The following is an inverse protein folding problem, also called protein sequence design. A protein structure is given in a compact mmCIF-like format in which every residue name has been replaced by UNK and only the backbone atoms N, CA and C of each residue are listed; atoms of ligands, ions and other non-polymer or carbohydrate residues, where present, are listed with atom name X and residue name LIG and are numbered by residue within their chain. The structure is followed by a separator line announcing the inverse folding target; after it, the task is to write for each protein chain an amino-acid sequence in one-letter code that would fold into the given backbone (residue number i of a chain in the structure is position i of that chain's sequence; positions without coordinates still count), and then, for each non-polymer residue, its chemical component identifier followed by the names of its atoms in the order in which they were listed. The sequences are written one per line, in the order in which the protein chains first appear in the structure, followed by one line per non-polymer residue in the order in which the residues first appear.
data_IF_611954070058
#
_entry.id   IF_611954070058
#
_cell.length_a   1.000
_cell.length_b   1.000
_cell.length_c   1.000
_cell.angle_alpha   90.00
_cell.angle_beta   90.00
_cell.angle_gamma   90.00
#
_symmetry.space_group_name_H-M   'P 1'
#
loop_
_entity.id
_entity.type
_entity.pdbx_description
1 polymer ?
#
# COMPACT_ATOMS: atom_id res chain seq x y z
N UNK A 1 12.76 -8.26 20.38
CA UNK A 1 11.49 -8.10 19.79
C UNK A 1 11.84 -8.64 18.38
N UNK A 2 11.16 -8.80 17.67
CA UNK A 2 10.97 -8.86 16.30
C UNK A 2 10.35 -7.82 15.75
N UNK A 3 10.93 -7.07 14.99
CA UNK A 3 10.56 -6.14 13.95
C UNK A 3 9.49 -7.02 13.17
N UNK A 4 7.78 -6.09 13.18
CA UNK A 4 6.88 -6.48 12.72
C UNK A 4 6.70 -4.90 11.35
N UNK A 5 6.23 -6.07 9.99
CA UNK A 5 5.95 -4.81 9.15
C UNK A 5 4.14 -4.63 8.86
N UNK A 6 3.63 -3.58 8.85
CA UNK A 6 2.23 -3.47 9.03
C UNK A 6 2.01 -2.92 7.09
N UNK A 7 1.67 -3.88 6.36
CA UNK A 7 1.41 -3.35 4.75
C UNK A 7 0.47 -2.94 4.98
N UNK A 8 0.67 -1.55 4.48
CA UNK A 8 -0.65 -0.68 3.46
C UNK A 8 -1.22 -1.13 2.58
N UNK A 9 -2.27 -1.14 2.04
CA UNK A 9 -3.19 -1.77 0.83
C UNK A 9 -2.34 -1.65 -0.63
N UNK A 10 -1.44 -0.79 -1.01
CA UNK A 10 -0.49 -0.37 -1.92
C UNK A 10 0.74 -1.42 -2.38
N UNK A 11 1.49 -1.87 -1.12
CA UNK A 11 2.46 -2.06 -0.50
C UNK A 11 1.99 -3.70 -0.45
N UNK A 12 0.64 -4.55 -0.37
CA UNK A 12 0.29 -5.28 0.05
C UNK A 12 0.30 -5.92 -1.18
N UNK A 13 -0.61 -4.74 -2.27
CA UNK A 13 -0.75 -5.28 -3.84
C UNK A 13 0.72 -6.21 -4.27
N UNK A 14 1.22 -4.68 -3.92
CA UNK A 14 2.41 -5.02 -4.60
C UNK A 14 3.68 -6.01 -4.01
N UNK A 15 3.37 -6.66 -3.39
CA UNK A 15 3.62 -7.81 -2.57
C UNK A 15 3.42 -8.90 -3.25
N UNK A 16 2.17 -9.11 -3.40
CA UNK A 16 0.88 -10.41 -4.00
C UNK A 16 1.64 -10.36 -5.44
N UNK A 17 1.93 -9.53 -6.07
CA UNK A 17 2.25 -9.16 -7.36
C UNK A 17 3.37 -9.62 -7.99
N UNK A 18 4.85 -9.71 -7.02
CA UNK A 18 5.63 -10.27 -6.66
C UNK A 18 5.72 -11.91 -6.85
N UNK A 19 4.69 -12.20 -5.57
CA UNK A 19 4.89 -13.14 -5.39
C UNK A 19 4.17 -14.48 -6.39
N UNK A 20 2.80 -13.55 -7.27
CA UNK A 20 2.20 -14.15 -8.17
C UNK A 20 3.22 -14.82 -9.29
N UNK A 21 3.30 -16.47 -9.48
CA UNK A 21 3.97 -16.38 -10.71
C UNK A 21 4.03 -15.80 -11.96
N UNK A 22 2.28 -15.71 -12.19
CA UNK A 22 1.63 -15.19 -13.86
C UNK A 22 1.73 -13.46 -14.05
N UNK A 23 2.52 -12.66 -13.03
CA UNK A 23 2.77 -11.39 -12.95
C UNK A 23 4.10 -11.11 -13.79
N UNK A 24 3.54 -10.54 -14.74
CA UNK A 24 4.66 -10.24 -15.72
C UNK A 24 5.82 -9.45 -15.46
N UNK A 25 5.58 -8.40 -14.23
CA UNK A 25 6.24 -7.37 -13.81
C UNK A 25 7.29 -8.41 -12.77
N UNK A 26 8.08 -8.54 -13.69
CA UNK A 26 9.81 -8.96 -12.60
C UNK A 26 10.99 -7.82 -13.36
N UNK A 27 10.80 -6.83 -11.77
CA UNK A 27 11.88 -5.58 -12.08
C UNK A 27 12.53 -5.87 -10.59
N UNK A 28 13.06 -4.62 -10.20
CA UNK A 28 13.41 -3.85 -8.91
C UNK A 28 12.78 -4.11 -7.88
N UNK A 29 11.64 -4.58 -8.06
CA UNK A 29 10.86 -4.51 -6.75
C UNK A 29 10.59 -5.87 -6.17
N UNK A 30 11.52 -7.15 -6.92
CA UNK A 30 11.61 -8.36 -6.37
C UNK A 30 12.19 -8.19 -5.15
N UNK A 31 13.49 -7.35 -5.34
CA UNK A 31 14.53 -7.52 -4.63
C UNK A 31 14.62 -6.96 -3.21
N UNK A 32 14.29 -5.87 -3.24
CA UNK A 32 13.22 -4.72 -2.03
C UNK A 32 12.07 -5.48 -1.06
N UNK A 33 11.17 -6.27 -1.79
CA UNK A 33 10.22 -7.57 -1.14
C UNK A 33 11.05 -8.47 -0.93
N UNK A 34 12.25 -9.08 -1.26
CA UNK A 34 12.43 -10.24 -0.82
C UNK A 34 13.22 -10.45 0.38
N UNK A 35 13.03 -8.80 1.14
CA UNK A 35 13.80 -8.77 2.35
C UNK A 35 12.71 -8.95 2.87
N UNK A 36 11.33 -8.51 2.86
CA UNK A 36 9.77 -8.57 3.79
C UNK A 36 9.83 -9.99 3.62
N UNK A 37 9.70 -10.64 2.71
CA UNK A 37 9.61 -12.38 2.92
C UNK A 37 10.02 -13.45 3.98
N UNK A 38 10.83 -12.87 4.90
CA UNK A 38 11.54 -13.65 6.46
C UNK A 38 11.43 -12.29 7.10
N UNK A 39 10.56 -11.43 7.09
CA UNK A 39 10.29 -10.61 7.95
C UNK A 39 8.74 -11.26 8.36
N UNK A 40 7.94 -10.31 9.96
CA UNK A 40 6.24 -10.58 10.25
C UNK A 40 5.79 -9.75 9.49
N UNK A 41 5.29 -10.36 8.73
CA UNK A 41 4.18 -9.26 8.17
C UNK A 41 2.92 -9.55 9.06
N UNK A 42 2.24 -8.10 8.61
CA UNK A 42 1.28 -7.42 9.45
C UNK A 42 0.15 -7.10 8.33
N UNK A 43 -1.04 -7.01 8.16
CA UNK A 43 -2.26 -6.56 7.57
C UNK A 43 -3.32 -6.28 8.50
N UNK A 44 -4.01 -4.78 8.36
CA UNK A 44 -5.23 -4.83 8.96
C UNK A 44 -6.54 -5.12 7.82
N UNK A 45 -7.31 -5.86 9.37
CA UNK A 45 -8.34 -6.56 8.40
C UNK A 45 -9.29 -5.69 7.61
N UNK A 46 -9.04 -4.54 7.28
CA UNK A 46 -9.49 -3.13 6.53
C UNK A 46 -8.85 -3.58 4.99
N UNK A 47 -7.86 -4.08 5.00
CA UNK A 47 -7.04 -4.12 3.99
C UNK A 47 -7.71 -5.46 3.14
N UNK A 48 -8.15 -6.31 3.33
CA UNK A 48 -9.03 -7.56 2.83
C UNK A 48 -9.57 -6.71 2.10
N UNK A 49 -10.97 -5.87 2.61
CA UNK A 49 -11.88 -5.56 1.72
C UNK A 49 -11.22 -4.01 0.23
N UNK A 50 -10.30 -3.32 1.05
CA UNK A 50 -9.40 -3.02 -0.14
C UNK A 50 -8.78 -3.14 -1.01
N UNK A 51 -8.45 -4.12 -0.69
CA UNK A 51 -7.23 -5.00 -1.81
C UNK A 51 -8.24 -5.42 -3.05
N UNK A 52 -9.74 -5.93 -2.51
CA UNK A 52 -10.65 -6.18 -3.22
C UNK A 52 -11.03 -4.81 -4.69
N UNK A 53 -11.22 -3.91 -3.36
CA UNK A 53 -11.48 -2.68 -4.72
C UNK A 53 -10.45 -2.32 -5.42
N UNK A 54 -9.02 -2.07 -4.87
CA UNK A 54 -7.69 -2.18 -5.98
C UNK A 54 -7.98 -3.08 -7.35
N UNK A 55 -8.30 -4.66 -6.65
CA UNK A 55 -8.10 -5.55 -7.97
C UNK A 55 -9.07 -5.23 -8.87
N UNK A 56 -10.54 -4.87 -8.39
CA UNK A 56 -11.57 -4.37 -9.33
C UNK A 56 -11.34 -2.95 -10.23
N UNK A 57 -10.19 -2.28 -9.44
CA UNK A 57 -9.87 -1.26 -10.40
C UNK A 57 -9.18 -2.01 -11.46
N UNK A 58 -8.42 -2.61 -11.36
CA UNK A 58 -7.14 -3.15 -12.46
C UNK A 58 -8.13 -4.23 -13.28
N UNK A 59 -8.74 -4.93 -12.97
CA UNK A 59 -9.35 -5.82 -13.78
C UNK A 59 -10.56 -5.41 -14.82
N UNK A 60 -11.32 -4.10 -14.08
CA UNK A 60 -11.74 -3.48 -15.10
C UNK A 60 -10.99 -3.14 -16.90
N UNK A 61 -9.66 -2.78 -16.45
CA UNK A 61 -8.80 -1.98 -17.15
C UNK A 61 -8.75 -1.03 -17.22
N UNK A 62 -8.07 0.18 -18.38
CA UNK A 62 -8.95 1.73 -18.78
C UNK A 62 -8.60 1.51 -20.23
N UNK A 63 -9.11 2.64 -20.64
CA UNK A 63 -9.02 3.35 -21.71
C UNK A 63 -7.14 3.73 -21.78
N UNK A 64 -6.80 4.25 -22.08
CA UNK A 64 -5.68 5.55 -22.21
C UNK A 64 -5.93 6.70 -22.15
N UNK A 65 -5.08 7.47 -21.38
CA UNK A 65 -5.63 8.87 -21.79
C UNK A 65 -4.33 10.09 -21.69
N UNK A 66 -4.70 11.35 -22.15
CA UNK A 66 -3.78 12.40 -22.18
C UNK A 66 -4.40 13.35 -21.31
N UNK A 67 -3.42 13.86 -20.74
CA UNK A 67 -3.74 14.98 -19.34
C UNK A 67 -2.78 16.09 -19.23
N UNK A 68 -3.52 17.21 -19.68
CA UNK A 68 -1.89 18.39 -19.13
C UNK A 68 -1.48 17.71 -17.38
N UNK A 69 0.26 17.96 -17.57
CA UNK A 69 0.63 17.93 -16.32
C UNK A 69 0.19 18.86 -15.82
N UNK A 70 0.18 19.08 -14.06
CA UNK A 70 -0.73 20.50 -13.19
C UNK A 70 0.45 20.77 -12.47
N UNK A 71 1.53 19.74 -12.35
CA UNK A 71 2.81 20.04 -11.38
C UNK A 71 3.20 21.49 -11.48
N UNK A 72 2.91 21.78 -10.49
CA UNK A 72 4.22 23.13 -10.34
C UNK A 72 5.66 22.85 -10.22
N UNK A 73 6.47 23.16 -11.13
CA UNK A 73 7.72 23.19 -11.26
C UNK A 73 8.80 24.25 -10.62
N UNK A 74 8.34 25.78 -10.45
CA UNK A 74 9.09 26.41 -9.71
C UNK A 74 8.43 27.03 -8.56
N UNK A 75 9.09 27.46 -7.35
CA UNK A 75 8.04 28.31 -6.21
C UNK A 75 7.51 29.58 -6.68
N UNK A 76 7.72 29.93 -7.94
CA UNK A 76 7.06 31.05 -8.32
C UNK A 76 6.08 30.74 -8.97
N UNK A 77 5.25 29.64 -8.69
CA UNK A 77 4.12 29.08 -9.22
C UNK A 77 3.99 28.65 -10.90
N UNK A 78 5.15 28.44 -11.69
CA UNK A 78 4.95 27.84 -12.91
C UNK A 78 4.74 26.80 -13.28
N UNK A 79 3.80 25.79 -14.46
CA UNK A 79 3.14 24.80 -14.43
C UNK A 79 3.49 24.22 -15.45
N UNK A 80 3.63 22.82 -15.27
CA UNK A 80 4.57 21.76 -15.99
C UNK A 80 3.67 22.18 -17.50
N UNK A 81 4.22 22.38 -18.90
CA UNK A 81 3.19 22.34 -19.86
C UNK A 81 3.41 20.81 -20.71
N UNK A 82 4.23 19.85 -20.12
CA UNK A 82 3.49 18.70 -20.87
C UNK A 82 2.95 17.78 -20.35
N UNK A 83 2.27 16.67 -21.57
CA UNK A 83 1.08 15.72 -21.64
C UNK A 83 1.42 14.58 -20.09
N UNK A 84 0.99 14.14 -19.59
CA UNK A 84 0.83 12.90 -18.97
C UNK A 84 -0.11 11.79 -19.74
N UNK A 85 0.77 11.29 -19.91
CA UNK A 85 0.30 9.79 -20.96
C UNK A 85 0.14 8.82 -19.99
N UNK A 86 -1.13 7.99 -19.59
CA UNK A 86 -1.70 6.58 -18.96
C UNK A 86 -1.60 5.90 -20.03
N UNK A 87 -1.31 4.68 -20.38
CA UNK A 87 -1.16 3.75 -21.07
C UNK A 87 -3.00 2.42 -20.72
N UNK A 88 -3.00 2.83 -21.84
CA UNK A 88 -4.13 1.72 -21.25
C UNK A 88 -3.77 0.40 -20.70
N UNK A 89 -5.22 -0.15 -20.22
CA UNK A 89 -4.88 -1.36 -19.31
C UNK A 89 -6.23 -2.11 -19.83
N UNK A 90 -5.46 -3.26 -20.42
CA UNK A 90 -6.38 -4.41 -20.80
C UNK A 90 -7.21 -5.13 -19.28
N UNK A 91 -8.14 -5.36 -19.59
CA UNK A 91 -9.03 -5.81 -19.19
C UNK A 91 -8.87 -7.43 -18.80
N UNK A 92 -8.95 -7.83 -17.51
CA UNK A 92 -8.66 -8.49 -17.20
C UNK A 92 -9.93 -10.06 -17.31
N UNK A 93 -9.27 -11.32 -17.83
CA UNK A 93 -10.67 -12.09 -18.05
C UNK A 93 -10.91 -13.30 -16.65
N UNK A 94 -12.15 -13.71 -16.43
CA UNK A 94 -12.74 -13.99 -15.71
C UNK A 94 -12.01 -15.46 -14.98
N UNK A 95 -10.90 -15.81 -15.89
CA UNK A 95 -9.96 -16.94 -15.11
C UNK A 95 -8.67 -16.15 -14.05
N UNK A 96 -7.97 -14.87 -14.62
CA UNK A 96 -7.35 -14.43 -13.90
C UNK A 96 -8.17 -13.47 -12.85
N UNK A 97 -9.14 -13.10 -12.65
CA UNK A 97 -9.86 -13.00 -11.35
C UNK A 97 -9.77 -13.65 -10.82
N UNK A 98 -10.94 -15.15 -10.70
CA UNK A 98 -10.76 -16.01 -9.91
C UNK A 98 -9.46 -16.10 -9.25
N UNK A 99 -8.50 -16.05 -9.57
CA UNK A 99 -7.15 -16.64 -9.25
C UNK A 99 -6.49 -15.68 -8.45
N UNK A 100 -6.55 -14.50 -8.51
CA UNK A 100 -6.10 -12.91 -7.43
C UNK A 100 -7.16 -13.39 -6.34
N UNK A 101 -8.85 -13.69 -6.32
CA UNK A 101 -9.80 -13.70 -5.66
C UNK A 101 -9.03 -14.90 -4.47
N UNK A 102 -8.96 -16.05 -5.31
CA UNK A 102 -8.68 -17.46 -4.22
C UNK A 102 -7.26 -17.20 -3.92
N UNK A 103 -6.05 -16.76 -4.32
CA UNK A 103 -4.85 -16.15 -3.41
C UNK A 103 -5.10 -15.39 -2.50
N UNK A 104 -5.78 -14.07 -2.33
CA UNK A 104 -6.23 -13.35 -1.51
C UNK A 104 -6.81 -14.21 -0.61
N UNK A 105 -7.63 -14.98 -0.80
CA UNK A 105 -8.81 -15.76 0.24
C UNK A 105 -7.81 -16.88 0.94
N UNK A 106 -7.05 -17.29 0.78
CA UNK A 106 -5.89 -18.26 0.34
C UNK A 106 -5.01 -17.53 1.77
N UNK A 107 -4.60 -16.64 1.79
CA UNK A 107 -3.42 -15.57 2.21
C UNK A 107 -4.26 -15.26 3.96
N UNK A 108 -5.33 -14.61 3.67
CA UNK A 108 -6.63 -14.25 4.69
C UNK A 108 -7.22 -15.24 5.40
N UNK A 109 -7.01 -16.37 4.84
CA UNK A 109 -7.27 -17.68 5.98
C UNK A 109 -6.18 -18.89 6.28
N UNK A 110 -5.11 -18.20 5.94
CA UNK A 110 -4.18 -18.61 6.34
C UNK A 110 -3.87 -19.96 6.13
N UNK A 111 -4.26 -20.28 4.45
CA UNK A 111 -4.44 -21.78 3.52
C UNK A 111 -3.01 -21.30 2.84
N UNK A 112 -2.26 -20.29 2.34
CA UNK A 112 -1.39 -19.99 1.31
C UNK A 112 -0.41 -20.27 1.56
N UNK A 113 0.21 -21.19 1.35
CA UNK A 113 1.77 -21.55 1.14
C UNK A 113 2.82 -20.48 0.36
N UNK A 114 2.09 -19.29 -0.21
CA UNK A 114 3.34 -18.33 -0.54
C UNK A 114 3.66 -17.07 0.39
N UNK A 115 2.75 -16.65 0.77
CA UNK A 115 2.61 -15.85 2.10
C UNK A 115 2.03 -15.83 3.07
N UNK A 116 2.59 -15.70 4.27
CA UNK A 116 1.62 -15.91 5.58
C UNK A 116 1.43 -14.24 5.74
N UNK A 117 0.43 -13.82 6.35
CA UNK A 117 0.48 -12.49 7.34
C UNK A 117 -0.34 -12.64 8.12
N UNK A 118 0.00 -11.93 9.65
CA UNK A 118 -0.77 -11.94 10.27
C UNK A 118 -2.11 -10.91 10.42
N UNK A 119 -3.74 -10.76 10.59
CA UNK A 119 -3.86 -10.01 10.37
C UNK A 119 -4.69 -9.31 11.95
N UNK A 120 -4.52 -7.86 11.53
CA UNK A 120 -4.61 -7.25 12.89
C UNK A 120 -6.35 -6.40 12.77
N UNK A 121 -6.98 -6.95 13.79
CA UNK A 121 -8.36 -6.99 13.59
C UNK A 121 -8.53 -5.37 13.69
N UNK A 122 -9.88 -5.04 13.01
CA UNK A 122 -10.33 -3.55 13.25
C UNK A 122 -11.37 -3.44 14.36
N UNK A 123 -11.34 -2.80 14.94
CA UNK A 123 -11.89 -3.01 16.49
C UNK A 123 -12.74 -1.20 16.46
N UNK A 124 -13.97 -1.21 17.23
CA UNK A 124 -13.89 -0.21 18.30
C UNK A 124 -12.86 1.03 18.59
N UNK A 125 -11.83 0.59 19.16
CA UNK A 125 -10.57 1.38 19.77
C UNK A 125 -9.72 1.96 18.06
N UNK A 126 -9.71 0.36 17.09
CA UNK A 126 -9.05 1.01 15.80
C UNK A 126 -9.80 2.37 15.50
N UNK A 127 -11.16 2.30 15.22
CA UNK A 127 -12.17 3.45 15.04
C UNK A 127 -12.32 4.58 15.51
N UNK A 128 -12.19 4.49 16.85
CA UNK A 128 -11.67 5.78 17.92
C UNK A 128 -10.78 6.69 17.57
N UNK A 129 -9.44 5.67 17.31
CA UNK A 129 -8.08 6.30 17.34
C UNK A 129 -8.38 6.97 15.42
N UNK A 130 -8.62 6.01 14.52
CA UNK A 130 -8.55 6.88 13.61
C UNK A 130 -9.67 8.02 13.31
N UNK A 131 -10.19 8.30 13.89
CA UNK A 131 -10.83 9.76 14.33
C UNK A 131 -10.07 11.18 14.79
N UNK A 132 -9.01 10.30 15.09
CA UNK A 132 -7.88 11.27 15.48
C UNK A 132 -6.97 11.68 14.60
N UNK A 133 -6.38 10.12 14.54
CA UNK A 133 -5.41 10.29 12.95
C UNK A 133 -5.93 10.89 11.81
N UNK A 134 -7.25 10.99 11.06
CA UNK A 134 -7.71 11.62 9.94
C UNK A 134 -7.80 13.14 10.44
N UNK A 135 -7.82 13.74 11.54
CA UNK A 135 -7.63 14.80 11.78
C UNK A 135 -6.28 15.76 10.90
N UNK A 136 -5.38 15.10 10.55
CA UNK A 136 -4.08 15.73 10.37
C UNK A 136 -4.58 15.16 8.53
N UNK A 137 -5.55 14.87 7.90
CA UNK A 137 -5.58 15.04 6.49
C UNK A 137 -6.25 16.41 6.18
N UNK A 138 -6.31 16.98 7.04
CA UNK A 138 -6.18 18.82 7.13
C UNK A 138 -5.21 19.54 6.45
N UNK A 139 -3.98 18.64 7.14
CA UNK A 139 -3.04 19.26 6.51
C UNK A 139 -1.87 18.38 5.15
N UNK A 140 -2.28 17.36 5.51
CA UNK A 140 -1.73 15.97 4.86
C UNK A 140 -2.74 15.44 3.84
N UNK A 141 -2.20 15.20 2.68
CA UNK A 141 -3.45 14.77 1.57
C UNK A 141 -3.23 13.11 1.19
N UNK A 142 -3.89 12.81 2.47
CA UNK A 142 -4.83 11.33 2.73
C UNK A 142 -5.87 10.74 3.44
N UNK A 143 -6.24 9.33 2.56
CA UNK A 143 -7.78 9.28 3.00
C UNK A 143 -8.10 8.46 4.51
N UNK A 144 -9.38 8.18 4.41
CA UNK A 144 -9.94 7.78 5.79
C UNK A 144 -9.53 6.01 6.27
N UNK A 145 -9.18 5.46 4.74
CA UNK A 145 -8.12 4.17 4.88
C UNK A 145 -7.10 3.89 5.24
N UNK A 146 -6.07 5.33 4.68
CA UNK A 146 -4.93 5.43 5.28
C UNK A 146 -4.62 5.66 6.80
N UNK A 147 -5.89 6.35 7.55
CA UNK A 147 -6.17 6.75 8.67
C UNK A 147 -6.63 5.65 9.66
N UNK A 148 -7.21 4.59 8.85
CA UNK A 148 -7.32 3.40 9.91
C UNK A 148 -5.66 2.76 10.03
N UNK A 149 -4.98 2.68 8.64
CA UNK A 149 -3.85 1.88 8.92
C UNK A 149 -3.09 2.39 9.44
N UNK A 150 -2.36 3.91 9.87
CA UNK A 150 -2.12 4.55 10.94
C UNK A 150 -2.60 4.11 12.20
N UNK A 151 -3.82 4.32 12.39
CA UNK A 151 -4.47 4.05 13.77
C UNK A 151 -4.39 2.53 14.26
N UNK A 152 -4.42 1.91 13.47
CA UNK A 152 -3.21 0.27 13.78
C UNK A 152 -1.99 0.39 13.72
N UNK A 153 -1.43 1.10 13.19
CA UNK A 153 0.02 1.05 13.64
C UNK A 153 0.38 2.15 14.92
N UNK A 154 -0.21 2.71 15.46
CA UNK A 154 -0.63 3.57 16.64
C UNK A 154 -0.75 2.28 17.54
N UNK A 155 -1.90 1.84 17.47
CA UNK A 155 -2.23 1.31 18.65
C UNK A 155 -1.43 -0.08 19.30
N UNK A 156 -0.92 -0.43 17.70
CA UNK A 156 -0.01 -1.99 17.76
C UNK A 156 1.42 -1.38 18.91
N UNK A 157 1.76 -0.04 18.56
CA UNK A 157 2.66 0.50 19.17
C UNK A 157 2.78 0.75 20.71
N UNK A 158 1.72 1.43 21.07
CA UNK A 158 0.93 1.55 22.24
C UNK A 158 1.18 0.46 23.01
N UNK A 159 0.37 -0.34 22.32
CA UNK A 159 0.77 -2.21 23.04
C UNK A 159 2.26 -2.57 22.95
N UNK A 160 3.64 -1.53 22.61
CA UNK A 160 4.46 -2.02 22.87
C UNK A 160 5.30 -2.94 22.33
N UNK A 161 4.24 -3.35 20.61
CA UNK A 161 4.93 -3.67 19.48
C UNK A 161 6.12 -2.66 18.68
N UNK A 162 7.35 -3.44 18.33
CA UNK A 162 7.52 -2.61 17.34
C UNK A 162 7.24 -2.88 16.14
N UNK A 163 6.39 -1.97 15.59
CA UNK A 163 5.28 -1.85 14.33
C UNK A 163 6.37 -1.08 13.43
N UNK A 164 6.79 -1.37 11.82
CA UNK A 164 6.74 -0.01 11.33
C UNK A 164 5.93 -0.51 10.15
N UNK A 165 5.77 0.76 9.43
CA UNK A 165 4.32 0.93 8.26
C UNK A 165 5.20 0.76 6.93
N UNK A 166 5.16 -0.63 6.14
CA UNK A 166 5.38 -0.31 4.77
C UNK A 166 4.51 0.69 3.85
N UNK A 167 4.51 1.72 3.11
CA UNK A 167 3.86 2.51 2.21
C UNK A 167 4.75 3.33 1.34
N UNK A 168 4.37 3.47 0.44
CA UNK A 168 4.81 4.77 -0.44
C UNK A 168 3.94 5.81 -0.56
N UNK A 169 2.81 5.81 -0.14
CA UNK A 169 1.95 6.78 0.03
C UNK A 169 2.78 8.42 0.84
N UNK A 170 2.85 9.22 0.23
CA UNK A 170 3.16 10.49 0.42
C UNK A 170 2.68 11.11 1.85
N UNK A 171 1.52 11.38 1.98
CA UNK A 171 -0.13 11.88 2.70
C UNK A 171 0.34 10.89 3.90
N UNK A 172 0.14 9.89 3.54
CA UNK A 172 0.51 8.30 4.85
C UNK A 172 1.65 8.25 5.73
N UNK A 173 2.87 8.75 4.87
CA UNK A 173 4.52 8.70 5.25
C UNK A 173 4.17 10.29 6.42
N UNK A 174 3.72 11.31 5.48
CA UNK A 174 3.68 12.64 6.26
C UNK A 174 2.76 12.70 7.82
N UNK A 175 2.00 11.87 7.51
CA UNK A 175 1.06 11.79 8.81
C UNK A 175 1.87 11.13 9.89
N UNK A 176 1.95 9.52 9.64
CA UNK A 176 3.35 8.55 10.42
C UNK A 176 4.36 9.19 11.15
N UNK A 177 5.04 9.99 10.27
CA UNK A 177 5.87 11.12 11.00
C UNK A 177 5.57 12.03 11.97
N UNK A 178 4.37 12.48 11.88
CA UNK A 178 3.58 13.58 13.17
C UNK A 178 3.30 12.78 14.07
N UNK A 179 3.06 11.17 13.93
CA UNK A 179 2.82 10.71 15.45
C UNK A 179 3.76 9.61 15.63
N UNK A 180 4.58 10.00 15.06
CA UNK A 180 6.05 9.23 15.58
C UNK A 180 5.83 7.62 15.42
N UNK A 181 5.47 7.19 14.18
CA UNK A 181 5.59 5.98 13.87
C UNK A 181 6.54 5.52 12.72
N UNK A 182 7.40 4.76 12.96
CA UNK A 182 8.56 4.56 11.95
C UNK A 182 7.58 3.73 10.18
N UNK A 183 8.48 4.35 9.33
CA UNK A 183 7.70 4.15 8.07
C UNK A 183 8.92 3.71 7.14
N UNK A 184 8.53 2.87 6.04
CA UNK A 184 9.54 2.12 4.99
C UNK A 184 8.89 2.51 3.87
N UNK A 185 9.71 3.07 3.11
CA UNK A 185 9.00 3.11 1.51
C UNK A 185 10.03 2.07 0.62
N UNK A 186 9.69 0.64 0.13
CA UNK A 186 10.37 -0.23 -0.50
C UNK A 186 10.44 0.04 -1.94
N UNK A 187 9.91 1.21 -2.28
CA UNK A 187 10.50 1.58 -3.54
C UNK A 187 10.87 2.92 -3.88
N UNK A 188 11.49 3.47 -2.79
CA UNK A 188 12.57 5.12 -2.87
C UNK A 188 13.48 4.47 -2.91
N UNK A 189 14.11 3.19 -2.13
CA UNK A 189 15.37 2.66 -2.76
C UNK A 189 15.88 2.51 -4.13
N UNK A 190 15.41 2.94 -5.18
CA UNK A 190 15.78 2.50 -6.44
C UNK A 190 15.76 4.21 -6.80
N UNK A 191 15.06 5.09 -6.15
CA UNK A 191 15.65 6.34 -6.78
C UNK A 191 17.08 6.68 -6.41
N UNK A 192 17.81 6.22 -5.56
CA UNK A 192 19.09 6.35 -5.58
C UNK A 192 20.39 5.74 -5.86
N UNK A 193 20.19 4.78 -6.71
CA UNK A 193 21.20 4.07 -7.23
C UNK A 193 21.47 4.04 -8.95
N UNK A 194 20.61 5.40 -9.21
CA UNK A 194 20.47 5.88 -10.69
C UNK A 194 21.45 7.52 -10.66
N UNK A 195 21.82 7.94 -9.39
CA UNK A 195 22.87 9.13 -9.38
C UNK A 195 24.33 8.62 -9.12
#
# INVERSE_FOLDING_TARGET
MNQEFLLDTNAFYNLLKAINPGASEQGSLVDSIAALKHAKLVVSSITEIEIISVLGKYARGSQGSISKCNCKISPEGHICQNNRYTAPRKKWNKKRIKAWLQLISDIFEGKSKLLTVDIEPFDAKTIAEAKNVITYALIHNFASMDAMIAATAKLARDNSRDVTVVTSDRGLKACLSKIDIPCNDVFAANEKAEL
#
